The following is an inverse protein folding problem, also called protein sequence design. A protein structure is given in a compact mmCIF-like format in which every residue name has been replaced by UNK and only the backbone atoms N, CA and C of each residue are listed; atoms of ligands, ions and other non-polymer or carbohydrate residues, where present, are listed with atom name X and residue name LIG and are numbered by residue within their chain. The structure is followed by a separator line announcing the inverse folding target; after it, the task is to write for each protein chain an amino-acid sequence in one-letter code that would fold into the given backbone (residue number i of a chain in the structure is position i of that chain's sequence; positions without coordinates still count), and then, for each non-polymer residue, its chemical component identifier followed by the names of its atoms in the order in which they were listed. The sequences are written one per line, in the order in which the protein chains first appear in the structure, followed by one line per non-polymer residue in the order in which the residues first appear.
data_IF_629329996769
#
_entry.id   IF_629329996769
#
_cell.length_a   1.000
_cell.length_b   1.000
_cell.length_c   1.000
_cell.angle_alpha   90.00
_cell.angle_beta   90.00
_cell.angle_gamma   90.00
#
_symmetry.space_group_name_H-M   'P 1'
#
loop_
_entity.id
_entity.type
_entity.pdbx_description
1 polymer ?
#
# COMPACT_ATOMS: atom_id res chain seq x y z
N UNK A 1 -2.08 24.26 24.48
CA UNK A 1 -2.24 23.23 24.67
C UNK A 1 -1.86 21.92 23.19
N UNK A 2 -2.85 22.89 22.10
CA UNK A 2 -2.23 21.86 20.70
C UNK A 2 -0.69 21.29 20.36
N UNK A 3 0.34 22.14 20.39
CA UNK A 3 1.79 22.46 20.36
C UNK A 3 1.99 20.83 21.28
N UNK A 4 1.69 20.48 23.08
CA UNK A 4 2.19 19.58 23.30
C UNK A 4 1.51 18.16 22.55
N UNK A 5 0.41 18.77 22.54
CA UNK A 5 -0.38 17.35 21.84
C UNK A 5 -0.20 17.03 20.41
N UNK A 6 0.16 17.83 19.70
CA UNK A 6 0.81 17.24 18.44
C UNK A 6 2.50 16.87 18.81
N UNK A 7 3.13 17.45 19.55
CA UNK A 7 4.17 16.33 20.64
C UNK A 7 3.68 15.25 20.83
N UNK A 8 2.83 15.19 21.28
CA UNK A 8 3.19 13.69 22.09
C UNK A 8 2.39 12.59 20.68
N UNK A 9 1.56 13.09 19.43
CA UNK A 9 0.98 12.44 18.48
C UNK A 9 2.15 12.54 17.24
N UNK A 10 3.07 13.01 17.81
CA UNK A 10 4.46 12.82 16.76
C UNK A 10 5.34 11.77 17.40
N UNK A 11 5.20 11.71 18.75
CA UNK A 11 6.30 10.52 19.48
C UNK A 11 5.45 9.43 19.20
N UNK A 12 4.17 9.15 18.87
CA UNK A 12 3.36 7.85 19.29
C UNK A 12 3.83 7.45 18.29
N UNK A 13 3.61 8.00 17.15
CA UNK A 13 4.07 7.98 15.19
C UNK A 13 5.32 7.07 15.26
N UNK A 14 6.24 7.88 15.71
CA UNK A 14 7.86 7.97 15.76
C UNK A 14 7.95 6.33 16.27
N UNK A 15 7.30 6.20 17.75
CA UNK A 15 7.40 4.77 18.21
C UNK A 15 6.97 3.74 17.65
N UNK A 16 5.75 3.82 16.55
CA UNK A 16 5.21 2.89 16.32
C UNK A 16 6.22 2.69 14.64
N UNK A 17 6.58 3.82 14.14
CA UNK A 17 7.59 3.01 13.00
C UNK A 17 9.07 2.40 13.89
N UNK A 18 9.33 3.12 14.68
CA UNK A 18 10.83 2.12 15.06
C UNK A 18 10.12 0.56 15.47
N UNK A 19 8.96 0.73 16.03
CA UNK A 19 8.80 -0.83 16.23
C UNK A 19 8.39 -1.91 14.95
N UNK A 20 8.21 -0.96 13.97
CA UNK A 20 7.76 -1.61 12.85
C UNK A 20 9.24 -2.23 12.37
N UNK A 21 9.88 -1.21 12.20
CA UNK A 21 11.06 -1.81 11.61
C UNK A 21 11.79 -3.11 12.34
N UNK A 22 11.78 -3.31 13.87
CA UNK A 22 12.10 -4.24 14.75
C UNK A 22 11.37 -5.50 14.48
N UNK A 23 10.29 -5.55 14.32
CA UNK A 23 9.39 -6.51 14.03
C UNK A 23 9.29 -7.30 13.06
N UNK A 24 9.04 -8.83 13.14
CA UNK A 24 8.86 -9.38 11.84
C UNK A 24 7.20 -9.96 11.91
N UNK A 25 6.74 -9.29 13.21
CA UNK A 25 5.25 -9.71 13.05
C UNK A 25 4.43 -8.63 13.42
N UNK A 26 3.68 -7.94 12.93
CA UNK A 26 2.74 -6.56 13.75
C UNK A 26 1.89 -6.90 13.97
N UNK A 27 1.04 -8.24 14.21
CA UNK A 27 0.61 -9.22 15.43
C UNK A 27 0.56 -8.80 16.43
N UNK A 28 1.91 -9.17 16.97
CA UNK A 28 2.49 -8.96 18.27
C UNK A 28 2.83 -7.80 18.50
N UNK A 29 2.51 -6.95 18.19
CA UNK A 29 2.62 -5.33 18.49
C UNK A 29 1.93 -4.60 19.56
N UNK A 30 1.86 -4.18 20.15
CA UNK A 30 0.91 -4.47 21.63
C UNK A 30 0.86 -2.24 21.91
N UNK A 31 -0.29 -1.97 21.93
CA UNK A 31 -0.58 -0.66 22.44
C UNK A 31 0.20 -0.30 23.83
N UNK A 32 0.69 -1.07 24.82
CA UNK A 32 1.41 -0.99 25.84
C UNK A 32 2.94 -0.72 25.26
N UNK A 33 3.38 -1.52 24.81
CA UNK A 33 5.05 -1.14 23.62
C UNK A 33 4.74 0.08 23.20
N UNK A 34 3.79 0.86 22.55
CA UNK A 34 4.12 1.81 21.54
C UNK A 34 3.80 3.17 22.75
N UNK A 35 3.13 2.62 23.93
CA UNK A 35 3.04 3.73 24.81
C UNK A 35 4.14 4.00 25.62
N UNK A 36 4.88 2.76 26.04
CA UNK A 36 6.06 3.11 26.90
C UNK A 36 7.10 3.50 25.86
N UNK A 37 7.64 3.15 24.50
CA UNK A 37 8.62 3.49 23.66
C UNK A 37 8.03 5.10 23.35
N UNK A 38 6.70 5.84 23.27
CA UNK A 38 6.71 6.99 22.98
C UNK A 38 6.66 7.97 24.56
N UNK A 39 7.12 7.18 25.03
CA UNK A 39 6.33 7.93 26.83
C UNK A 39 5.50 8.56 27.10
N UNK A 40 4.41 7.82 26.90
CA UNK A 40 2.96 8.04 27.03
C UNK A 40 2.04 7.58 28.01
N UNK A 41 1.22 7.81 28.49
CA UNK A 41 -0.58 6.90 28.62
C UNK A 41 -0.65 6.33 27.60
N UNK A 42 -1.28 4.89 28.05
CA UNK A 42 -1.84 3.83 26.81
C UNK A 42 -3.10 5.23 26.36
N UNK A 43 -3.98 5.54 27.75
CA UNK A 43 -4.77 6.71 27.10
C UNK A 43 -4.20 7.33 25.92
N UNK A 44 -3.15 8.32 25.75
CA UNK A 44 -3.34 8.91 24.87
C UNK A 44 -3.08 8.46 23.19
N UNK A 45 -2.93 7.08 22.93
CA UNK A 45 -3.03 6.15 21.99
C UNK A 45 -4.48 5.92 21.46
N UNK A 46 -5.56 5.99 22.17
CA UNK A 46 -6.84 5.93 22.09
C UNK A 46 -7.23 7.34 21.95
N UNK A 47 -6.96 7.97 22.74
CA UNK A 47 -7.40 9.63 21.73
C UNK A 47 -6.91 10.23 20.71
N UNK A 48 -5.73 9.94 20.78
CA UNK A 48 -5.66 10.22 18.96
C UNK A 48 -5.43 9.66 18.09
N UNK A 49 -5.46 8.00 18.35
CA UNK A 49 -6.13 7.23 17.23
C UNK A 49 -6.69 6.53 17.41
N UNK A 50 -7.54 6.21 18.36
CA UNK A 50 -8.83 5.42 18.10
C UNK A 50 -8.72 3.74 18.41
N UNK A 51 -7.55 2.89 17.72
CA UNK A 51 -7.19 2.38 17.79
C UNK A 51 -5.23 2.17 17.48
N UNK A 52 -5.19 0.74 17.86
CA UNK A 52 -4.02 0.35 17.39
C UNK A 52 -3.81 0.15 15.87
N UNK A 53 -4.56 -0.50 15.73
CA UNK A 53 -4.70 -0.89 13.87
C UNK A 53 -4.65 0.73 13.16
N UNK A 54 -5.20 1.54 13.28
CA UNK A 54 -4.94 2.86 12.21
C UNK A 54 -4.14 3.93 13.04
N UNK A 55 -3.30 3.64 14.35
CA UNK A 55 -1.91 4.04 14.61
C UNK A 55 -1.26 3.41 13.57
N UNK A 56 -1.43 2.15 13.33
CA UNK A 56 -0.17 1.34 12.91
C UNK A 56 -0.13 1.60 11.25
N UNK A 57 -1.88 1.82 10.65
CA UNK A 57 -2.30 2.22 9.42
C UNK A 57 -1.21 3.91 9.04
N UNK A 58 -1.10 4.37 10.05
CA UNK A 58 -0.72 5.85 9.72
C UNK A 58 0.92 5.62 9.52
N UNK A 59 1.20 4.70 10.80
CA UNK A 59 2.48 4.83 10.97
C UNK A 59 3.14 3.89 9.39
N UNK A 60 2.81 3.10 8.76
CA UNK A 60 2.97 2.48 7.43
C UNK A 60 3.24 3.65 6.87
N UNK A 61 1.71 3.96 6.47
CA UNK A 61 2.05 5.01 5.03
C UNK A 61 2.98 5.70 4.59
N UNK A 62 3.81 6.30 6.23
CA UNK A 62 4.69 6.65 6.14
C UNK A 62 6.04 5.73 5.65
N UNK A 63 6.41 4.84 5.74
CA UNK A 63 7.15 3.87 5.44
C UNK A 63 7.09 3.81 3.92
N UNK A 64 5.87 3.05 3.84
CA UNK A 64 5.99 2.88 2.21
C UNK A 64 5.97 4.34 1.27
N UNK A 65 5.66 5.47 1.80
CA UNK A 65 6.02 6.82 1.30
C UNK A 65 7.28 7.03 0.79
N UNK A 66 8.10 6.45 1.58
CA UNK A 66 9.53 6.64 1.82
C UNK A 66 10.48 5.70 1.05
N UNK A 67 9.96 4.68 0.97
CA UNK A 67 9.94 3.38 -0.22
C UNK A 67 9.90 3.66 -1.43
N UNK A 68 8.44 4.19 -1.51
CA UNK A 68 7.85 4.53 -3.15
C UNK A 68 8.78 6.45 -3.36
N UNK A 69 8.99 6.85 -3.09
CA UNK A 69 9.67 8.20 -3.02
C UNK A 69 11.57 7.62 -3.86
N UNK A 70 12.03 6.84 -2.98
CA UNK A 70 12.90 6.11 -3.51
C UNK A 70 12.96 5.35 -4.92
N UNK A 71 11.87 5.20 -4.94
CA UNK A 71 11.84 4.30 -6.12
C UNK A 71 11.15 5.01 -7.58
N UNK A 72 10.39 5.96 -7.05
CA UNK A 72 10.60 7.20 -8.25
C UNK A 72 11.17 7.96 -8.60
N UNK A 73 12.58 8.16 -8.29
CA UNK A 73 13.91 8.72 -8.43
C UNK A 73 14.98 7.70 -9.15
N UNK A 74 14.87 6.58 -9.55
CA UNK A 74 15.53 5.94 -9.79
C UNK A 74 15.38 4.92 -10.87
N UNK A 75 14.42 5.82 -12.08
CA UNK A 75 14.24 5.31 -13.53
C UNK A 75 14.58 5.86 -14.21
N UNK A 76 15.20 5.93 -15.39
CA UNK A 76 15.52 6.89 -16.24
C UNK A 76 14.04 6.58 -17.44
N UNK A 77 14.80 7.88 -17.90
CA UNK A 77 13.56 8.44 -19.79
C UNK A 77 13.65 6.97 -20.11
N UNK A 78 12.50 6.52 -20.19
CA UNK A 78 12.48 5.29 -21.58
C UNK A 78 10.91 5.61 -22.34
N UNK A 79 11.14 5.77 -23.42
CA UNK A 79 10.26 5.82 -24.46
C UNK A 79 9.26 4.95 -24.81
N UNK A 80 8.76 4.11 -23.51
CA UNK A 80 7.78 3.26 -23.60
C UNK A 80 6.28 3.66 -23.21
N UNK A 81 5.83 3.08 -24.36
CA UNK A 81 4.04 3.46 -24.22
C UNK A 81 3.89 3.44 -22.94
N UNK A 82 2.00 4.27 -22.88
CA UNK A 82 1.83 4.69 -21.61
C UNK A 82 1.32 2.75 -20.46
N UNK A 83 0.80 2.13 -21.59
CA UNK A 83 0.48 0.65 -20.90
C UNK A 83 1.71 0.16 -20.44
N UNK A 84 3.01 0.36 -21.15
CA UNK A 84 4.38 -0.50 -20.91
C UNK A 84 4.49 0.40 -19.44
N UNK A 85 4.68 1.51 -19.34
CA UNK A 85 4.89 2.38 -17.98
C UNK A 85 4.05 1.46 -16.71
N UNK A 86 2.88 1.73 -16.90
CA UNK A 86 2.09 1.27 -16.24
C UNK A 86 1.98 -0.49 -15.45
N UNK A 87 2.14 -1.13 -16.33
CA UNK A 87 2.58 -2.65 -16.56
C UNK A 87 3.79 -2.94 -15.04
N UNK A 88 5.22 -1.99 -15.83
CA UNK A 88 6.21 -1.75 -15.11
C UNK A 88 6.20 -1.05 -13.56
N UNK A 89 5.71 -0.46 -13.73
CA UNK A 89 5.35 0.15 -12.47
C UNK A 89 4.55 -0.54 -11.11
N UNK A 90 3.63 -1.00 -11.76
CA UNK A 90 2.65 -2.25 -10.85
C UNK A 90 3.89 -3.50 -10.65
N UNK A 91 4.76 -4.21 -11.56
CA UNK A 91 5.09 -5.01 -11.04
C UNK A 91 5.92 -5.10 -10.10
N UNK A 92 7.01 -3.56 -10.58
CA UNK A 92 7.86 -3.30 -9.49
C UNK A 92 7.14 -2.50 -8.00
N UNK A 93 6.52 -2.53 -7.97
CA UNK A 93 5.47 -2.21 -6.66
C UNK A 93 5.20 -3.48 -5.80
N UNK A 94 4.80 -4.45 -6.61
CA UNK A 94 4.21 -5.68 -6.55
C UNK A 94 6.17 -6.75 -5.89
N UNK A 95 7.11 -6.37 -6.48
CA UNK A 95 8.16 -7.42 -5.95
C UNK A 95 8.70 -6.17 -4.51
N UNK A 96 8.67 -4.95 -4.32
CA UNK A 96 8.78 -4.49 -3.17
C UNK A 96 7.72 -4.87 -1.82
N UNK A 97 6.64 -5.52 -2.26
CA UNK A 97 5.71 -5.83 -1.43
C UNK A 97 5.80 -7.09 -1.20
N UNK A 98 6.74 -8.45 -2.41
CA UNK A 98 6.73 -9.84 -1.92
C UNK A 98 8.09 -10.08 -0.65
N UNK A 99 8.51 -8.78 -0.49
CA UNK A 99 10.09 -8.71 0.86
C UNK A 99 9.21 -8.55 2.19
N UNK A 100 8.15 -7.97 2.24
CA UNK A 100 7.78 -7.92 3.62
C UNK A 100 6.42 -8.02 4.00
N UNK A 101 5.76 -9.38 3.58
CA UNK A 101 4.71 -9.85 3.91
C UNK A 101 3.28 -9.29 4.67
N UNK A 102 3.92 -9.60 6.12
CA UNK A 102 3.32 -9.63 7.28
C UNK A 102 2.65 -7.60 6.81
N UNK A 103 3.70 -6.66 6.97
CA UNK A 103 3.37 -5.19 6.80
C UNK A 103 2.57 -5.15 5.88
N UNK A 104 2.71 -5.50 4.85
CA UNK A 104 1.91 -5.41 3.11
C UNK A 104 0.60 -5.64 3.19
N UNK A 105 0.25 -7.10 4.07
CA UNK A 105 -0.79 -7.64 4.59
C UNK A 105 -1.82 -6.88 5.22
N UNK A 106 -1.18 -6.56 6.49
CA UNK A 106 -1.83 -5.68 7.23
C UNK A 106 -2.36 -4.41 6.43
N UNK A 107 -1.74 -3.34 5.52
CA UNK A 107 -1.29 -2.45 5.02
C UNK A 107 -2.60 -2.36 4.44
N UNK A 108 -3.03 -3.63 3.58
CA UNK A 108 -3.57 -4.33 1.91
C UNK A 108 -5.20 -4.13 2.94
N UNK A 109 -5.08 -4.84 3.61
CA UNK A 109 -6.25 -5.00 4.58
C UNK A 109 -6.65 -3.78 5.62
N UNK A 110 -6.25 -2.79 6.04
CA UNK A 110 -6.60 -1.85 6.49
C UNK A 110 -6.92 -0.65 5.70
N UNK A 111 -6.34 -0.92 4.26
CA UNK A 111 -6.63 0.39 3.54
C UNK A 111 -7.95 -0.18 2.70
N UNK A 112 -7.98 -1.58 2.85
CA UNK A 112 -9.63 -2.02 2.27
C UNK A 112 -10.26 -1.53 3.04
N UNK A 113 -10.56 -2.14 4.49
CA UNK A 113 -11.33 -1.65 5.65
C UNK A 113 -11.64 -0.61 5.97
N UNK A 114 -10.78 0.55 5.59
CA UNK A 114 -10.81 2.03 6.18
C UNK A 114 -10.99 2.83 4.97
N UNK A 115 -11.71 2.13 3.70
CA UNK A 115 -12.29 2.79 2.21
C UNK A 115 -11.52 3.66 1.49
N UNK A 116 -10.50 2.73 1.61
CA UNK A 116 -9.00 3.87 1.30
C UNK A 116 -9.09 4.17 -0.40
N UNK A 117 -9.53 5.53 -0.92
CA UNK A 117 -10.05 6.02 -2.43
C UNK A 117 -8.54 6.84 -2.42
N UNK A 118 -8.02 6.91 -1.77
CA UNK A 118 -6.49 7.78 -2.29
C UNK A 118 -5.57 6.84 -3.03
N UNK A 119 -5.32 5.78 -2.84
CA UNK A 119 -4.51 4.66 -3.57
C UNK A 119 -4.94 4.83 -4.86
N UNK A 120 -6.41 4.52 -4.99
CA UNK A 120 -6.49 4.60 -6.56
C UNK A 120 -6.56 5.69 -7.76
N UNK A 121 -6.49 7.09 -6.75
CA UNK A 121 -5.93 7.97 -7.56
C UNK A 121 -4.49 8.03 -8.10
N UNK A 122 -3.90 7.71 -7.37
CA UNK A 122 -2.70 7.41 -8.13
C UNK A 122 -2.45 7.00 -9.07
N UNK A 123 -3.48 6.45 -10.07
CA UNK A 123 -3.75 5.52 -11.40
C UNK A 123 -4.48 6.44 -12.21
N UNK A 124 -4.55 7.48 -12.05
CA UNK A 124 -5.72 8.25 -12.79
C UNK A 124 -4.76 9.06 -13.79
N UNK A 125 -3.27 9.65 -13.97
CA UNK A 125 -2.46 10.51 -14.35
C UNK A 125 -2.37 9.20 -15.87
N UNK A 126 -1.40 8.50 -15.36
CA UNK A 126 -1.38 7.25 -16.51
C UNK A 126 -2.52 6.90 -17.20
N UNK A 127 -3.81 6.23 -16.62
CA UNK A 127 -4.62 6.29 -17.65
C UNK A 127 -5.16 7.34 -18.13
N UNK A 128 -5.05 8.41 -17.62
CA UNK A 128 -5.25 9.45 -18.71
C UNK A 128 -4.65 9.29 -20.28
N UNK A 129 -3.24 9.15 -19.33
CA UNK A 129 -1.84 9.06 -20.87
C UNK A 129 -2.64 7.89 -21.90
N UNK A 130 -3.02 6.61 -21.13
CA UNK A 130 -3.27 5.51 -22.27
C UNK A 130 -4.66 5.65 -23.02
N UNK A 131 -5.63 6.20 -22.24
CA UNK A 131 -6.93 6.69 -22.57
C UNK A 131 -7.77 7.79 -23.35
N UNK A 132 -6.53 8.67 -23.28
CA UNK A 132 -6.99 10.16 -23.84
C UNK A 132 -7.73 11.01 -22.60
N UNK A 133 -8.48 11.81 -23.02
CA UNK A 133 -9.08 13.15 -22.00
C UNK A 133 -10.64 13.04 -22.47
N UNK A 134 -11.02 11.90 -23.47
CA UNK A 134 -12.27 11.65 -23.98
C UNK A 134 -13.01 10.12 -22.77
N UNK A 135 -12.09 10.11 -22.36
CA UNK A 135 -12.91 9.20 -21.07
C UNK A 135 -13.30 9.90 -19.64
N UNK A 136 -14.56 10.05 -19.37
CA UNK A 136 -14.95 10.67 -18.23
C UNK A 136 -14.45 10.41 -17.10
N UNK A 137 -13.98 11.12 -15.96
CA UNK A 137 -13.25 10.83 -14.71
C UNK A 137 -13.51 9.74 -14.06
N UNK A 138 -14.94 9.41 -14.09
CA UNK A 138 -15.27 8.82 -12.94
C UNK A 138 -14.93 7.09 -13.71
N UNK A 139 -14.82 7.19 -15.07
CA UNK A 139 -14.61 5.58 -16.12
C UNK A 139 -13.17 5.85 -15.39
N UNK A 140 -12.08 6.55 -15.40
CA UNK A 140 -10.87 6.05 -15.11
C UNK A 140 -10.80 6.07 -13.71
N UNK A 141 -11.46 6.08 -12.70
CA UNK A 141 -11.11 5.79 -11.46
C UNK A 141 -11.94 4.31 -11.09
N UNK A 142 -13.05 4.06 -11.88
CA UNK A 142 -13.54 2.72 -12.21
C UNK A 142 -12.45 1.35 -12.50
N UNK A 143 -11.86 2.05 -13.86
CA UNK A 143 -10.58 1.38 -14.08
C UNK A 143 -9.78 0.85 -13.38
N UNK A 144 -8.80 2.30 -12.44
CA UNK A 144 -8.16 2.24 -11.02
C UNK A 144 -8.64 1.37 -10.01
N UNK A 145 -9.58 1.17 -9.80
CA UNK A 145 -9.98 0.13 -9.14
C UNK A 145 -10.38 -1.20 -9.28
N UNK A 146 -10.69 -1.37 -10.77
CA UNK A 146 -10.85 -3.05 -11.04
C UNK A 146 -9.10 -3.32 -11.36
N UNK A 147 -8.36 -2.34 -11.51
CA UNK A 147 -6.94 -2.80 -11.56
C UNK A 147 -6.24 -3.32 -10.13
N UNK A 148 -6.34 -2.19 -8.69
CA UNK A 148 -5.43 -2.23 -7.63
C UNK A 148 -6.36 -3.44 -7.01
N UNK A 149 -7.79 -3.24 -6.79
CA UNK A 149 -8.21 -4.28 -6.03
C UNK A 149 -7.99 -5.88 -6.43
N UNK A 150 -7.96 -6.43 -7.69
CA UNK A 150 -7.39 -7.69 -7.45
C UNK A 150 -6.27 -8.03 -6.90
N UNK A 151 -4.99 -7.06 -7.27
CA UNK A 151 -3.66 -7.47 -6.90
C UNK A 151 -3.45 -6.91 -5.41
N UNK A 152 -4.33 -6.41 -4.80
CA UNK A 152 -4.55 -6.13 -3.14
C UNK A 152 -5.11 -7.33 -2.67
N UNK A 153 -6.25 -7.55 -2.69
CA UNK A 153 -6.74 -8.98 -2.62
C UNK A 153 -5.88 -10.40 -2.37
N UNK A 154 -5.03 -10.44 -3.58
CA UNK A 154 -4.06 -11.53 -4.10
C UNK A 154 -3.34 -11.02 -3.05
N UNK A 155 -2.43 -10.26 -2.65
CA UNK A 155 -1.75 -9.79 -1.80
C UNK A 155 -2.02 -10.04 -0.72
N UNK A 156 -3.34 -9.52 -0.08
CA UNK A 156 -3.99 -10.26 1.46
C UNK A 156 -4.05 -11.75 1.77
N UNK A 157 -4.43 -12.71 0.69
CA UNK A 157 -4.63 -13.57 0.60
C UNK A 157 -3.76 -14.40 -0.65
N UNK A 158 -2.72 -14.61 -0.58
CA UNK A 158 -1.69 -15.60 -1.18
C UNK A 158 -2.02 -16.80 -2.09
N UNK A 159 -2.33 -17.24 -0.60
CA UNK A 159 -2.40 -19.03 -0.84
C UNK A 159 -4.18 -19.25 -1.40
N UNK A 160 -4.91 -18.49 -0.82
CA UNK A 160 -6.39 -18.86 -1.23
C UNK A 160 -6.19 -18.21 -2.81
N UNK A 161 -5.54 -17.30 -3.32
CA UNK A 161 -5.39 -16.37 -4.52
C UNK A 161 -4.46 -17.57 -5.22
N UNK A 162 -3.66 -18.34 -5.40
CA UNK A 162 -2.92 -19.53 -5.89
C UNK A 162 -3.70 -20.65 -5.97
N UNK A 163 -4.93 -20.82 -4.76
CA UNK A 163 -5.48 -22.28 -5.05
C UNK A 163 -6.87 -21.89 -5.97
N UNK A 164 -7.47 -20.27 -5.66
CA UNK A 164 -8.29 -20.11 -7.22
C UNK A 164 -7.55 -19.98 -8.72
N UNK A 165 -6.76 -19.78 -8.45
CA UNK A 165 -6.16 -19.31 -10.07
C UNK A 165 -5.04 -19.87 -10.43
N UNK A 166 -4.39 -20.57 -10.03
CA UNK A 166 -2.88 -21.37 -10.32
C UNK A 166 -1.57 -20.18 -9.79
N UNK A 167 -1.88 -19.23 -10.08
CA UNK A 167 -0.76 -18.38 -9.89
C UNK A 167 -0.36 -18.01 -8.63
N UNK A 168 1.19 -18.14 -8.61
CA UNK A 168 2.05 -18.18 -7.43
C UNK A 168 2.64 -16.54 -7.68
N UNK A 169 1.64 -16.28 -6.42
CA UNK A 169 2.49 -14.23 -6.23
C UNK A 169 4.25 -14.66 -5.58
N UNK A 170 5.00 -15.21 -4.98
CA UNK A 170 5.88 -15.57 -4.68
C UNK A 170 7.08 -15.85 -5.56
N UNK A 171 6.30 -16.47 -6.91
CA UNK A 171 6.73 -16.29 -8.17
C UNK A 171 6.75 -15.42 -8.66
N UNK A 172 7.83 -14.80 -9.49
CA UNK A 172 8.24 -13.39 -10.32
C UNK A 172 7.90 -13.63 -11.10
N UNK A 173 7.69 -14.58 -12.39
CA UNK A 173 7.32 -14.71 -13.81
C UNK A 173 5.59 -15.00 -13.51
N UNK A 174 5.35 -15.76 -12.66
CA UNK A 174 3.92 -15.78 -12.48
C UNK A 174 3.06 -14.85 -11.44
N UNK A 175 3.75 -13.41 -10.95
CA UNK A 175 3.45 -12.70 -10.84
C UNK A 175 3.20 -11.46 -11.86
N UNK A 176 4.45 -10.96 -12.89
CA UNK A 176 4.69 -10.99 -14.03
C UNK A 176 3.29 -10.92 -15.22
N UNK A 177 2.84 -12.22 -15.09
CA UNK A 177 1.55 -12.62 -15.63
C UNK A 177 0.40 -12.37 -15.46
N UNK A 178 0.15 -12.40 -14.21
CA UNK A 178 -0.58 -11.84 -13.50
C UNK A 178 -1.09 -10.77 -13.28
N UNK A 179 -0.48 -9.21 -13.50
CA UNK A 179 -0.06 -8.19 -13.91
C UNK A 179 -0.38 -7.73 -15.51
N UNK A 180 0.12 -8.35 -16.22
CA UNK A 180 -0.04 -8.22 -17.98
C UNK A 180 -1.80 -8.84 -18.25
N UNK A 181 -1.41 -9.85 -17.67
CA UNK A 181 -3.06 -10.30 -18.18
C UNK A 181 -4.59 -9.38 -17.35
N UNK A 182 -4.10 -8.57 -15.98
CA UNK A 182 -5.27 -8.33 -15.38
C UNK A 182 -5.12 -6.61 -16.49
N UNK A 183 -3.94 -6.27 -16.86
CA UNK A 183 -4.10 -4.73 -17.73
C UNK A 183 -4.48 -4.99 -18.81
N UNK A 184 -4.07 -6.57 -19.45
CA UNK A 184 -4.48 -6.75 -21.17
C UNK A 184 -6.07 -6.85 -21.16
N UNK A 185 -6.84 -7.37 -20.11
CA UNK A 185 -7.81 -7.62 -20.32
C UNK A 185 -9.14 -5.89 -19.98
N UNK A 186 -8.33 -5.17 -19.57
CA UNK A 186 -9.00 -3.58 -19.48
C UNK A 186 -8.72 -2.77 -20.63
N UNK A 187 -7.90 -3.06 -21.38
CA UNK A 187 -7.10 -1.97 -22.42
C UNK A 187 -7.16 -2.49 -24.49
N UNK A 188 -7.86 -4.17 -24.07
CA UNK A 188 -8.18 -4.28 -25.55
C UNK A 188 -9.65 -4.00 -25.54
#
# INVERSE_FOLDING_TARGET
MAKKEQDARNRIIRAAIEILNEVSDIEKITVRQIAERANVGVGSINYHFNSKDNLLSMAVGDVLAKMATGFLEDKPNLTLNPVQKLKGMLKALCNVATSNNNLIRFMLTQGILNGDMQTPLYLTPILKEIFGEEKEEIKLRIIALQILHPIQIAGISPAAFRIYSGIDLYDTEDRNKFIDMLIDNLIS
#
